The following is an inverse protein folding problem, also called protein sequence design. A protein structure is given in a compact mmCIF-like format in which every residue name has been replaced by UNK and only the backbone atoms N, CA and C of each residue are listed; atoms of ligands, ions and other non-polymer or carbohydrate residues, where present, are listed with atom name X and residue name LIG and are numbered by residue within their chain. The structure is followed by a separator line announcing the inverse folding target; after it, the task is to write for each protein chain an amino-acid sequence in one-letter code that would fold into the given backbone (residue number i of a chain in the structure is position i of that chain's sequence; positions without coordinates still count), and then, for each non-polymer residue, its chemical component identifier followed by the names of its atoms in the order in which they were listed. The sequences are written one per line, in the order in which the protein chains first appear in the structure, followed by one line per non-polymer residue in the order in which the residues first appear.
data_IF_837045408282
#
_entry.id   IF_837045408282
#
_cell.length_a   1.000
_cell.length_b   1.000
_cell.length_c   1.000
_cell.angle_alpha   90.00
_cell.angle_beta   90.00
_cell.angle_gamma   90.00
#
_symmetry.space_group_name_H-M   'P 1'
#
loop_
_entity.id
_entity.type
_entity.pdbx_description
1 polymer ?
#
# COMPACT_ATOMS: atom_id res chain seq x y z
N UNK A 1 4.50 -17.88 -17.60
CA UNK A 1 3.50 -16.72 -17.02
C UNK A 1 2.68 -16.84 -18.32
N UNK A 2 3.05 -15.96 -19.46
CA UNK A 2 2.72 -15.68 -20.99
C UNK A 2 2.46 -17.30 -21.51
N UNK A 3 3.49 -17.69 -21.60
CA UNK A 3 3.43 -19.09 -22.53
C UNK A 3 2.18 -20.12 -21.67
N UNK A 4 2.81 -20.12 -20.45
CA UNK A 4 1.29 -21.44 -20.30
C UNK A 4 0.06 -20.57 -20.30
N UNK A 5 -0.24 -19.50 -20.14
CA UNK A 5 -1.76 -19.19 -20.31
C UNK A 5 -2.20 -19.29 -21.91
N UNK A 6 -1.09 -18.79 -22.82
CA UNK A 6 -1.09 -19.52 -24.24
C UNK A 6 -1.40 -20.83 -24.76
N UNK A 7 -0.46 -21.81 -24.12
CA UNK A 7 -0.90 -23.09 -24.00
C UNK A 7 -2.01 -23.73 -23.30
N UNK A 8 -2.99 -23.60 -22.53
CA UNK A 8 -3.82 -23.33 -21.69
C UNK A 8 -4.58 -22.81 -22.68
N UNK A 9 -4.47 -22.00 -23.26
CA UNK A 9 -5.88 -21.43 -24.47
C UNK A 9 -5.65 -22.43 -25.44
N UNK A 10 -4.26 -22.67 -25.60
CA UNK A 10 -4.49 -24.14 -27.14
C UNK A 10 -5.07 -25.25 -26.55
N UNK A 11 -4.90 -25.72 -25.69
CA UNK A 11 -5.38 -26.98 -25.05
C UNK A 11 -7.04 -27.01 -24.82
N UNK A 12 -7.33 -25.78 -23.92
CA UNK A 12 -9.02 -25.45 -24.03
C UNK A 12 -9.37 -23.59 -24.38
N UNK A 13 -9.76 -23.64 -25.36
CA UNK A 13 -9.73 -22.09 -25.96
C UNK A 13 -11.46 -21.80 -25.49
N UNK A 14 -12.14 -22.48 -25.15
CA UNK A 14 -13.48 -22.16 -25.13
C UNK A 14 -13.48 -21.80 -23.18
N UNK A 15 -12.68 -22.68 -22.34
CA UNK A 15 -12.44 -22.64 -20.89
C UNK A 15 -11.75 -21.46 -20.20
N UNK A 16 -10.68 -21.03 -21.45
CA UNK A 16 -10.14 -19.83 -21.55
C UNK A 16 -10.81 -18.53 -21.79
N UNK A 17 -11.50 -18.96 -22.53
CA UNK A 17 -12.65 -17.63 -23.25
C UNK A 17 -13.67 -17.31 -21.43
N UNK A 18 -14.17 -18.27 -21.66
CA UNK A 18 -15.22 -18.04 -20.58
C UNK A 18 -14.15 -17.41 -19.20
N UNK A 19 -13.35 -17.96 -18.93
CA UNK A 19 -12.32 -17.61 -17.37
C UNK A 19 -12.34 -16.22 -17.88
N UNK A 20 -11.88 -15.60 -18.84
CA UNK A 20 -11.00 -14.66 -18.78
C UNK A 20 -12.54 -13.05 -18.98
N UNK A 21 -13.25 -14.15 -19.71
CA UNK A 21 -14.11 -13.02 -20.03
C UNK A 21 -15.47 -13.13 -19.12
N UNK A 22 -15.79 -13.72 -18.09
CA UNK A 22 -16.62 -14.10 -17.26
C UNK A 22 -16.19 -14.65 -15.74
N UNK A 23 -15.90 -15.07 -15.50
CA UNK A 23 -15.10 -16.02 -13.97
C UNK A 23 -14.22 -15.08 -13.58
N UNK A 24 -13.60 -14.37 -14.03
CA UNK A 24 -12.44 -13.76 -13.47
C UNK A 24 -13.31 -12.22 -12.44
N UNK A 25 -14.58 -11.89 -12.93
CA UNK A 25 -15.14 -10.98 -12.37
C UNK A 25 -16.26 -11.78 -11.39
N UNK A 26 -16.15 -12.74 -11.09
CA UNK A 26 -17.30 -13.92 -10.76
C UNK A 26 -16.86 -14.14 -9.28
N UNK A 27 -16.39 -12.72 -8.73
CA UNK A 27 -16.16 -13.12 -7.38
C UNK A 27 -16.99 -14.33 -6.34
N UNK A 28 -17.59 -14.02 -6.36
CA UNK A 28 -19.12 -15.24 -5.71
C UNK A 28 -18.37 -16.50 -5.71
N UNK A 29 -17.86 -17.03 -6.64
CA UNK A 29 -16.95 -18.53 -6.59
C UNK A 29 -16.33 -19.02 -5.64
N UNK A 30 -15.87 -18.42 -5.20
CA UNK A 30 -14.69 -17.87 -3.96
C UNK A 30 -14.69 -17.95 -2.51
N UNK A 31 -15.95 -17.14 -2.81
CA UNK A 31 -16.51 -17.13 -0.92
C UNK A 31 -17.65 -15.58 -1.10
N UNK A 32 -17.66 -15.49 -0.13
CA UNK A 32 -18.53 -13.98 0.65
C UNK A 32 -17.29 -12.70 0.23
N UNK A 33 -18.00 -12.06 -0.60
CA UNK A 33 -16.74 -10.73 -0.75
C UNK A 33 -16.68 -10.36 0.06
N UNK A 34 -17.35 -10.14 1.57
CA UNK A 34 -17.34 -9.37 2.87
C UNK A 34 -16.28 -10.04 3.91
N UNK A 35 -16.19 -11.55 3.20
CA UNK A 35 -15.15 -12.49 4.60
C UNK A 35 -13.96 -11.80 4.92
N UNK A 36 -13.90 -11.43 6.39
CA UNK A 36 -12.58 -11.02 6.96
C UNK A 36 -11.22 -11.13 6.12
N UNK A 37 -11.46 -12.59 5.45
CA UNK A 37 -10.26 -12.80 4.94
C UNK A 37 -9.77 -12.01 3.82
N UNK A 38 -10.85 -11.25 2.97
CA UNK A 38 -10.59 -10.04 1.52
C UNK A 38 -10.34 -8.93 2.27
N UNK A 39 -9.21 -8.20 2.35
CA UNK A 39 -8.64 -7.75 2.48
C UNK A 39 -8.62 -6.54 1.53
N UNK A 40 -9.55 -6.36 0.54
CA UNK A 40 -9.61 -5.38 -0.61
C UNK A 40 -10.00 -4.38 -0.07
N UNK A 41 -10.52 -2.85 -0.70
CA UNK A 41 -11.19 -2.39 -0.49
C UNK A 41 -12.25 -2.24 -0.64
N UNK A 42 -13.01 -3.46 -2.06
CA UNK A 42 -14.19 -3.68 -2.02
C UNK A 42 -15.00 -4.40 -0.85
N UNK A 43 -13.79 -5.90 -0.51
CA UNK A 43 -14.11 -5.82 0.65
C UNK A 43 -14.48 -5.43 1.94
N UNK A 44 -13.90 -4.45 2.54
CA UNK A 44 -13.47 -3.57 3.50
C UNK A 44 -14.83 -2.51 3.41
N UNK A 45 -15.35 -1.84 2.42
CA UNK A 45 -16.48 -1.45 2.09
C UNK A 45 -17.84 -2.21 2.36
N UNK A 46 -17.67 -3.39 1.67
CA UNK A 46 -18.65 -4.33 1.81
C UNK A 46 -19.72 -4.75 3.30
N UNK A 47 -18.44 -5.10 3.85
CA UNK A 47 -18.08 -5.56 5.73
C UNK A 47 -18.78 -3.81 6.34
N UNK A 48 -18.89 -2.82 5.83
CA UNK A 48 -19.32 -1.69 6.53
C UNK A 48 -20.35 -0.37 6.38
N UNK A 49 -20.41 -1.53 4.66
CA UNK A 49 -21.52 -0.80 4.43
C UNK A 49 -22.55 -1.29 3.30
N UNK A 50 -22.91 -2.92 3.64
CA UNK A 50 -23.21 -3.99 3.47
C UNK A 50 -23.08 -4.59 1.53
N UNK A 51 -24.28 -5.62 1.30
CA UNK A 51 -23.35 -5.80 -0.45
C UNK A 51 -23.22 -5.11 -1.44
N UNK A 52 -24.57 -3.61 -1.33
CA UNK A 52 -24.57 -3.11 -2.42
C UNK A 52 -23.21 -1.70 -2.46
N UNK A 53 -22.72 -1.92 -1.61
CA UNK A 53 -21.81 -0.78 -1.50
C UNK A 53 -20.52 -0.90 -2.99
N UNK A 54 -20.47 -1.99 -3.59
CA UNK A 54 -19.90 -2.05 -4.65
C UNK A 54 -20.07 -0.84 -5.85
N UNK A 55 -21.68 -0.43 -5.73
CA UNK A 55 -21.93 0.59 -7.17
C UNK A 55 -22.08 1.98 -6.21
N UNK A 56 -21.68 2.25 -5.10
CA UNK A 56 -21.78 3.45 -4.46
C UNK A 56 -21.03 4.54 -5.08
N UNK A 57 -21.31 6.21 -5.07
CA UNK A 57 -20.47 7.30 -4.97
C UNK A 57 -19.72 7.09 -3.85
N UNK A 58 -20.16 6.60 -2.95
CA UNK A 58 -19.14 6.53 -1.61
C UNK A 58 -17.58 5.29 -1.78
N UNK A 59 -18.16 4.65 -2.37
CA UNK A 59 -17.43 2.91 -3.14
C UNK A 59 -16.04 4.35 -4.21
N UNK A 60 -16.81 4.35 -5.14
CA UNK A 60 -15.87 5.07 -6.17
C UNK A 60 -15.19 6.71 -5.72
N UNK A 61 -15.70 7.59 -4.60
CA UNK A 61 -14.78 7.84 -3.33
C UNK A 61 -13.70 7.52 -3.03
N UNK A 62 -13.83 6.66 -2.34
CA UNK A 62 -13.12 5.92 -1.56
C UNK A 62 -11.86 5.69 -2.57
N UNK A 63 -12.01 4.74 -3.89
CA UNK A 63 -11.41 4.06 -4.92
C UNK A 63 -10.23 5.53 -5.17
N UNK A 64 -11.00 6.86 -5.86
CA UNK A 64 -10.59 7.53 -6.17
C UNK A 64 -9.33 8.21 -5.27
N UNK A 65 -9.42 8.25 -4.11
CA UNK A 65 -8.85 9.08 -3.01
C UNK A 65 -7.40 8.34 -3.04
N UNK A 66 -7.76 6.56 -2.64
CA UNK A 66 -6.98 5.83 -2.46
C UNK A 66 -6.15 5.70 -3.67
N UNK A 67 -6.95 5.59 -4.82
CA UNK A 67 -5.98 5.55 -6.35
C UNK A 67 -4.66 6.99 -6.14
N UNK A 68 -5.69 8.62 -5.72
CA UNK A 68 -5.28 9.54 -5.65
C UNK A 68 -3.39 9.56 -4.71
N UNK A 69 -3.86 9.17 -3.48
CA UNK A 69 -2.65 8.62 -2.36
C UNK A 69 -1.75 8.05 -2.69
N UNK A 70 -1.78 6.76 -3.60
CA UNK A 70 -0.79 6.13 -4.22
C UNK A 70 -0.20 5.91 -5.38
N UNK A 71 -0.85 7.28 -6.41
CA UNK A 71 -0.18 7.91 -7.19
C UNK A 71 0.56 9.11 -6.77
N UNK A 72 0.55 9.67 -5.55
CA UNK A 72 1.52 10.43 -5.05
C UNK A 72 2.15 10.15 -4.39
N UNK A 73 2.11 8.84 -3.71
CA UNK A 73 3.17 8.31 -3.01
C UNK A 73 4.29 7.35 -3.80
N UNK A 74 3.62 6.88 -4.74
CA UNK A 74 4.22 6.65 -6.39
C UNK A 74 5.39 7.91 -6.93
N UNK A 75 4.70 8.85 -7.13
CA UNK A 75 5.12 10.14 -8.12
C UNK A 75 6.76 10.61 -6.91
N UNK A 76 5.87 10.74 -4.86
CA UNK A 76 6.91 10.87 -4.39
C UNK A 76 8.59 10.20 -4.19
N UNK A 77 8.07 8.95 -4.45
CA UNK A 77 8.94 8.08 -4.27
C UNK A 77 9.61 7.76 -5.70
N UNK A 78 9.28 8.06 -6.79
CA UNK A 78 10.24 8.16 -8.07
C UNK A 78 10.86 9.30 -7.95
N UNK A 79 10.35 10.60 -7.59
CA UNK A 79 11.14 11.89 -7.09
C UNK A 79 12.64 11.42 -6.03
N UNK A 80 12.44 10.83 -5.40
CA UNK A 80 13.37 10.75 -4.31
C UNK A 80 14.54 9.48 -4.81
N UNK A 81 13.99 8.75 -6.22
CA UNK A 81 14.84 7.36 -6.63
C UNK A 81 14.89 6.60 -5.33
N UNK A 82 13.12 6.38 -4.69
CA UNK A 82 13.32 5.52 -3.46
C UNK A 82 12.28 4.10 -4.19
N UNK A 83 13.44 3.42 -4.78
CA UNK A 83 12.46 2.41 -5.49
C UNK A 83 12.31 0.88 -4.62
N UNK A 84 12.10 0.71 -3.29
CA UNK A 84 11.56 0.18 -2.24
C UNK A 84 10.29 1.00 -2.05
N UNK A 85 10.33 1.83 -1.69
CA UNK A 85 8.96 2.69 -1.83
C UNK A 85 8.26 2.71 -2.84
N UNK A 86 8.60 2.99 -3.73
CA UNK A 86 7.84 2.74 -5.35
C UNK A 86 7.32 1.57 -5.73
N UNK A 87 7.72 0.71 -5.54
CA UNK A 87 7.88 -1.16 -4.89
C UNK A 87 6.76 -1.19 -4.12
N UNK A 88 6.48 -0.79 -3.12
CA UNK A 88 5.88 -1.00 -1.89
C UNK A 88 3.96 0.03 -2.20
N UNK A 89 4.47 1.37 -3.04
CA UNK A 89 3.18 2.12 -3.52
C UNK A 89 2.35 1.45 -3.96
N UNK A 90 3.12 0.79 -5.18
CA UNK A 90 2.52 0.01 -6.54
C UNK A 90 1.78 -1.64 -5.76
N UNK A 91 2.51 -2.24 -5.14
CA UNK A 91 2.11 -3.47 -4.53
C UNK A 91 0.74 -3.44 -3.81
N UNK A 92 1.19 -2.60 -2.31
CA UNK A 92 0.19 -2.40 -1.57
C UNK A 92 -1.57 -1.42 -2.45
N UNK A 93 -1.01 -0.36 -3.20
CA UNK A 93 -2.30 -0.21 -4.09
C UNK A 93 -3.09 -1.37 -4.62
N UNK A 94 -1.83 -2.18 -6.00
CA UNK A 94 -2.71 -3.22 -6.37
C UNK A 94 -3.34 -4.33 -5.57
N UNK A 95 -3.41 -4.91 -3.63
CA UNK A 95 -3.82 -5.75 -3.17
C UNK A 95 -5.41 -4.39 -2.62
N UNK A 96 -5.33 -3.47 -2.47
CA UNK A 96 -6.49 -2.64 -2.32
C UNK A 96 -7.57 -2.52 -3.56
N UNK A 97 -6.84 -2.29 -4.66
CA UNK A 97 -7.79 -2.09 -5.75
C UNK A 97 -8.55 -3.16 -6.90
N UNK A 98 -7.48 -4.57 -6.15
CA UNK A 98 -8.08 -5.67 -6.70
C UNK A 98 -9.59 -6.25 -6.02
N UNK A 99 -10.58 -6.95 -6.82
CA UNK A 99 -11.62 -7.51 -6.33
C UNK A 99 -11.63 -7.83 -5.23
N UNK A 100 -10.40 -9.31 -4.91
CA UNK A 100 -10.39 -10.15 -3.78
C UNK A 100 -8.61 -9.79 -3.43
N UNK A 101 -8.09 -9.74 -2.35
CA UNK A 101 -7.21 -9.55 -2.08
C UNK A 101 -7.15 -10.56 -0.69
N UNK A 102 -6.47 -12.04 -0.65
CA UNK A 102 -6.56 -13.07 0.24
C UNK A 102 -5.04 -12.25 1.50
N UNK A 103 -5.70 -12.33 3.19
CA UNK A 103 -4.20 -12.00 3.78
C UNK A 103 -3.20 -12.79 3.37
N UNK A 104 -3.04 -13.49 3.00
CA UNK A 104 -1.42 -14.25 2.19
C UNK A 104 -1.03 -13.35 1.31
N UNK A 105 -1.73 -12.29 0.51
CA UNK A 105 -1.08 -11.73 -1.03
C UNK A 105 -0.26 -10.71 -0.35
N UNK A 106 -0.87 -10.13 0.78
CA UNK A 106 -0.51 -9.23 1.80
C UNK A 106 0.72 -9.37 2.39
N UNK A 107 1.57 -10.47 1.68
CA UNK A 107 3.45 -10.58 1.87
C UNK A 107 3.84 -9.46 1.78
N UNK A 108 3.72 -8.09 0.88
CA UNK A 108 4.11 -7.21 0.47
C UNK A 108 3.96 -6.18 2.05
N UNK A 109 3.66 -6.62 3.07
CA UNK A 109 3.65 -5.95 4.85
C UNK A 109 4.90 -6.07 4.88
N UNK A 110 5.60 -7.21 4.74
CA UNK A 110 6.96 -7.29 4.67
C UNK A 110 7.68 -5.88 4.44
N UNK A 111 7.84 -5.83 2.95
CA UNK A 111 8.82 -5.15 2.35
C UNK A 111 8.49 -3.71 3.01
N UNK A 112 7.20 -3.29 3.47
CA UNK A 112 6.21 -1.72 3.85
C UNK A 112 7.09 -1.83 5.41
N UNK A 113 6.79 -2.74 6.18
CA UNK A 113 7.77 -2.26 7.61
C UNK A 113 8.94 -2.25 7.73
N UNK A 114 9.75 -3.52 6.52
CA UNK A 114 11.32 -2.77 6.11
C UNK A 114 11.83 -1.29 5.76
N UNK A 115 10.50 -0.86 5.01
CA UNK A 115 10.83 0.67 4.24
C UNK A 115 10.32 1.47 5.38
N UNK A 116 9.42 1.48 6.21
CA UNK A 116 9.19 2.16 7.34
C UNK A 116 10.04 1.84 8.87
N UNK A 117 10.80 1.00 8.30
CA UNK A 117 11.76 1.15 9.88
C UNK A 117 13.28 1.97 9.46
N UNK A 118 13.65 1.24 7.78
CA UNK A 118 14.84 2.12 7.24
C UNK A 118 14.88 2.57 5.98
N UNK A 119 13.88 3.25 5.41
CA UNK A 119 13.69 3.66 4.25
C UNK A 119 13.69 4.88 4.52
N UNK A 120 14.19 6.32 3.49
CA UNK A 120 14.40 7.89 3.56
C UNK A 120 13.42 8.60 4.27
N UNK A 121 13.73 9.81 4.99
CA UNK A 121 13.35 10.11 5.78
C UNK A 121 12.57 9.93 7.10
N UNK A 122 13.49 9.30 7.96
CA UNK A 122 13.52 8.36 9.28
C UNK A 122 12.47 9.16 10.47
N UNK A 123 12.00 10.70 10.66
CA UNK A 123 11.76 11.36 11.66
C UNK A 123 10.34 11.52 11.46
N UNK A 124 9.47 11.22 10.93
CA UNK A 124 7.91 11.19 10.80
C UNK A 124 7.63 10.70 12.03
N UNK A 125 6.79 11.26 13.06
CA UNK A 125 6.16 10.32 13.92
C UNK A 125 4.90 9.91 13.22
N UNK A 126 4.49 9.66 12.40
CA UNK A 126 3.08 8.91 11.29
C UNK A 126 3.71 7.93 11.01
N UNK A 127 5.38 7.70 10.76
CA UNK A 127 6.41 6.56 9.87
C UNK A 127 6.02 5.39 11.20
N UNK A 128 6.66 5.59 12.76
CA UNK A 128 6.24 4.66 13.65
C UNK A 128 4.95 4.27 13.95
N UNK A 129 3.95 5.08 13.75
CA UNK A 129 2.56 4.99 13.75
C UNK A 129 2.00 3.47 12.77
N UNK A 130 2.34 3.91 11.55
CA UNK A 130 2.40 2.92 10.53
C UNK A 130 2.94 1.83 10.81
N UNK A 131 4.27 2.10 10.84
CA UNK A 131 4.97 0.30 11.29
C UNK A 131 4.67 -0.25 12.54
N UNK A 132 4.20 0.54 13.56
CA UNK A 132 3.81 0.00 14.72
C UNK A 132 2.35 -0.81 14.52
N UNK A 133 1.08 0.03 13.70
CA UNK A 133 0.65 -1.07 13.43
C UNK A 133 0.41 -1.88 12.15
N UNK A 134 1.22 -1.78 11.65
CA UNK A 134 1.51 -3.23 10.74
C UNK A 134 2.21 -4.25 11.63
N UNK A 135 2.90 -3.70 12.24
CA UNK A 135 3.25 -4.88 13.61
C UNK A 135 2.29 -5.59 14.42
N UNK A 136 1.64 -4.85 14.13
CA UNK A 136 0.33 -5.55 15.90
C UNK A 136 -0.79 -6.02 14.76
N UNK A 137 -1.00 -5.87 13.58
CA UNK A 137 -1.80 -6.47 12.91
C UNK A 137 -1.38 -7.96 12.09
N UNK A 138 -0.20 -8.17 11.75
CA UNK A 138 0.58 -8.77 11.02
C UNK A 138 1.16 -9.46 12.29
N UNK A 139 1.69 -9.39 13.39
CA UNK A 139 2.69 -10.37 14.69
C UNK A 139 1.59 -10.63 15.32
N UNK A 140 -0.05 -10.27 15.50
CA UNK A 140 -1.02 -9.90 16.28
C UNK A 140 -1.69 -11.02 15.34
N UNK A 141 -1.68 -11.10 14.10
CA UNK A 141 -3.00 -12.25 13.63
C UNK A 141 -3.99 -11.80 13.78
N UNK A 142 -4.29 -10.71 12.89
CA UNK A 142 -5.55 -10.30 13.16
C UNK A 142 -6.49 -10.91 12.06
N UNK A 143 -5.57 -10.96 11.19
CA UNK A 143 -7.06 -11.89 9.84
C UNK A 143 -7.19 -12.88 10.46
N UNK A 144 -6.25 -13.89 10.92
CA UNK A 144 -6.54 -15.11 10.98
C UNK A 144 -7.53 -15.32 11.97
N UNK A 145 -7.41 -14.48 13.32
CA UNK A 145 -8.20 -14.69 14.62
C UNK A 145 -9.65 -14.14 14.46
N UNK A 146 -9.89 -13.27 13.37
CA UNK A 146 -11.18 -12.50 12.69
C UNK A 146 -11.96 -14.04 12.22
N UNK A 147 -10.65 -14.70 10.88
CA UNK A 147 -11.39 -15.62 10.05
C UNK A 147 -11.54 -16.52 11.22
N UNK A 148 -11.21 -17.28 12.23
CA UNK A 148 -11.72 -18.09 13.46
C UNK A 148 -13.22 -18.13 13.66
N UNK A 149 -12.81 -16.52 14.07
CA UNK A 149 -14.58 -15.94 14.66
C UNK A 149 -15.41 -16.01 13.84
N UNK A 150 -14.74 -15.66 12.20
CA UNK A 150 -16.31 -15.57 11.09
C UNK A 150 -16.89 -17.00 10.98
N UNK A 151 -15.62 -18.26 10.99
CA UNK A 151 -15.97 -19.06 10.53
C UNK A 151 -17.10 -20.40 11.87
N UNK A 152 -16.66 -19.40 12.97
CA UNK A 152 -17.42 -20.63 14.34
C UNK A 152 -18.74 -19.75 14.19
N UNK A 153 -18.98 -18.72 13.73
CA UNK A 153 -20.46 -17.89 13.89
C UNK A 153 -21.26 -17.94 12.36
N UNK A 154 -21.97 -18.61 12.56
CA UNK A 154 -23.43 -18.14 11.47
C UNK A 154 -23.92 -17.32 11.39
N UNK A 155 -23.91 -15.89 10.71
CA UNK A 155 -24.57 -14.83 10.21
C UNK A 155 -25.53 -14.38 9.06
N UNK A 156 -26.81 -15.13 9.98
CA UNK A 156 -27.49 -14.70 8.55
C UNK A 156 -28.05 -13.08 8.89
N UNK A 157 -27.24 -11.94 9.28
CA UNK A 157 -28.00 -10.77 9.25
C UNK A 157 -26.83 -9.74 9.18
N UNK A 158 -26.85 -8.29 9.33
CA UNK A 158 -25.27 -7.44 9.08
C UNK A 158 -24.35 -7.95 9.66
N UNK A 159 -23.46 -7.50 9.05
CA UNK A 159 -21.53 -7.99 9.37
C UNK A 159 -21.52 -7.13 10.84
N UNK A 160 -20.87 -8.25 11.67
CA UNK A 160 -20.61 -7.29 12.85
C UNK A 160 -19.95 -6.16 12.89
N UNK A 161 -19.88 -5.12 13.45
CA UNK A 161 -19.57 -4.06 13.10
C UNK A 161 -18.00 -3.85 13.73
N UNK A 162 -17.51 -4.42 14.71
CA UNK A 162 -16.44 -4.72 15.56
C UNK A 162 -15.39 -5.58 14.57
N UNK A 163 -15.95 -6.27 13.89
CA UNK A 163 -15.76 -7.47 13.08
C UNK A 163 -15.24 -6.41 11.45
N UNK A 164 -16.53 -5.90 10.85
CA UNK A 164 -16.19 -5.31 10.10
C UNK A 164 -14.97 -3.99 10.02
N UNK A 165 -14.67 -3.23 11.14
CA UNK A 165 -13.42 -2.36 11.68
C UNK A 165 -12.44 -3.10 11.69
N UNK A 166 -12.01 -3.70 12.55
CA UNK A 166 -10.98 -4.36 12.76
C UNK A 166 -10.63 -5.08 11.28
N UNK A 167 -11.65 -5.87 10.66
CA UNK A 167 -10.80 -6.11 9.47
C UNK A 167 -10.64 -5.41 8.17
N UNK A 168 -10.84 -3.58 8.55
CA UNK A 168 -9.76 -3.22 7.46
C UNK A 168 -8.97 -2.33 8.02
N UNK A 169 -7.72 -3.56 9.14
CA UNK A 169 -6.52 -3.10 9.68
C UNK A 169 -6.07 -3.05 8.42
N UNK A 170 -6.01 -3.83 7.48
CA UNK A 170 -4.78 -3.70 6.30
C UNK A 170 -4.89 -2.36 5.83
N UNK A 171 -6.25 -1.85 5.24
CA UNK A 171 -6.05 -1.25 4.29
C UNK A 171 -5.82 0.29 5.26
N UNK A 172 -6.03 0.37 6.45
CA UNK A 172 -5.57 1.74 7.39
C UNK A 172 -4.07 1.42 6.99
N UNK A 173 -3.68 0.33 7.13
CA UNK A 173 -1.79 0.34 7.17
C UNK A 173 -1.09 0.77 6.06
N UNK A 174 -2.33 0.32 5.24
CA UNK A 174 -1.53 0.59 3.63
C UNK A 174 -1.73 2.11 3.86
N UNK A 175 -2.96 2.51 3.24
CA UNK A 175 -2.91 4.05 3.21
C UNK A 175 -2.15 5.21 4.50
N UNK A 176 -2.19 4.72 5.34
CA UNK A 176 -0.60 5.80 6.40
C UNK A 176 0.40 5.75 5.69
N UNK A 177 0.75 3.60 5.14
CA UNK A 177 2.33 3.74 4.64
C UNK A 177 2.18 4.62 2.76
N UNK A 178 0.98 5.50 2.10
CA UNK A 178 1.07 6.15 1.16
C UNK A 178 1.10 7.42 1.76
N UNK A 179 0.60 7.92 3.01
CA UNK A 179 0.47 9.19 3.08
C UNK A 179 2.45 9.69 3.65
N UNK A 180 3.06 8.27 4.49
CA UNK A 180 4.44 8.70 4.99
C UNK A 180 5.38 8.59 3.55
N UNK A 181 5.04 7.88 2.43
CA UNK A 181 5.89 7.95 1.47
C UNK A 181 5.55 9.10 0.76
N UNK A 182 4.11 10.34 0.54
CA UNK A 182 3.78 11.20 -0.05
C UNK A 182 4.37 12.54 1.13
N UNK A 183 4.83 12.57 2.70
CA UNK A 183 5.23 13.49 3.40
C UNK A 183 6.23 13.03 3.57
N UNK A 184 7.49 12.14 3.02
CA UNK A 184 8.64 12.24 3.08
C UNK A 184 9.67 13.07 2.60
N UNK A 185 9.09 14.42 2.51
CA UNK A 185 10.18 15.87 2.76
C UNK A 185 11.35 15.84 1.82
N UNK A 186 11.32 16.91 0.55
CA UNK A 186 11.79 17.69 -0.25
C UNK A 186 12.60 18.22 0.74
N UNK A 187 13.45 18.27 1.54
CA UNK A 187 14.13 19.12 2.17
C UNK A 187 15.77 18.50 2.59
N UNK A 188 16.20 19.27 1.16
CA UNK A 188 18.04 19.26 1.06
C UNK A 188 18.32 19.66 -0.45
N UNK A 189 17.84 21.87 -0.78
CA UNK A 189 18.43 22.45 -1.56
C UNK A 189 18.51 23.38 -1.10
N UNK A 190 18.97 23.34 -0.09
CA UNK A 190 19.22 25.01 1.00
C UNK A 190 21.22 25.32 1.06
N UNK A 191 21.58 24.21 0.89
CA UNK A 191 23.32 24.38 1.11
C UNK A 191 24.18 23.49 -0.15
N UNK A 192 24.10 23.94 -1.31
CA UNK A 192 25.04 24.11 -2.49
C UNK A 192 24.86 25.68 -2.81
N UNK A 193 25.18 26.38 -2.34
CA UNK A 193 26.07 27.53 -2.19
C UNK A 193 27.16 27.88 -1.05
N UNK A 194 28.08 27.58 -1.95
CA UNK A 194 29.65 27.43 -1.55
C UNK A 194 29.84 28.91 -1.66
N UNK A 195 30.16 30.04 -0.82
CA UNK A 195 30.58 31.31 -1.65
C UNK A 195 31.92 31.06 -1.46
N UNK A 196 33.23 30.85 -3.51
CA UNK A 196 34.08 31.02 -3.26
C UNK A 196 35.20 31.36 -2.57
N UNK A 197 36.30 30.43 -1.92
CA UNK A 197 37.44 30.91 -1.62
C UNK A 197 38.03 31.50 -2.23
N UNK A 198 38.02 32.61 -1.42
CA UNK A 198 39.66 33.72 -1.69
C UNK A 198 40.81 33.26 -1.23
N UNK A 199 41.59 32.81 -1.54
CA UNK A 199 43.38 31.96 -0.98
C UNK A 199 43.35 33.42 -0.39
N UNK A 200 44.06 33.30 1.10
CA UNK A 200 45.01 34.44 1.78
C UNK A 200 45.80 33.91 0.69
N UNK A 201 46.50 34.82 0.36
CA UNK A 201 47.82 34.77 -0.53
C UNK A 201 48.68 36.28 -0.77
N UNK A 202 48.57 37.10 0.13
CA UNK A 202 49.70 37.78 -0.11
C UNK A 202 50.21 38.65 1.34
N UNK A 203 51.23 38.14 1.52
CA UNK A 203 52.33 38.55 2.23
C UNK A 203 53.51 38.41 1.87
N UNK A 204 54.50 39.26 0.60
CA UNK A 204 55.61 39.34 0.19
C UNK A 204 56.09 40.25 1.12
N UNK A 205 57.06 40.43 1.86
CA UNK A 205 57.92 41.43 2.85
C UNK A 205 57.71 42.44 1.55
N UNK A 206 57.79 43.55 1.65
CA UNK A 206 58.60 44.92 1.38
C UNK A 206 59.51 45.23 2.67
N UNK A 207 60.89 45.25 2.01
CA UNK A 207 62.18 45.19 2.26
C UNK A 207 61.94 46.53 3.18
N UNK A 208 62.08 46.96 4.22
CA UNK A 208 62.83 47.78 4.73
C UNK A 208 63.99 47.66 5.13
N UNK A 209 65.01 49.05 4.33
CA UNK A 209 66.27 49.06 4.74
C UNK A 209 67.13 48.93 2.94
N UNK A 210 66.85 50.35 2.59
CA UNK A 210 68.84 51.21 2.27
C UNK A 210 68.38 52.35 1.32
#
# INVERSE_FOLDING_TARGET
GAAATVLAWCVSPGQSWRYWTSLVTDTSRVGPVRTVRNQSLRGALTRLLGPDAGGTALWWTALALVTLAAAWALYAAARRKDRLGALVAVQLYGLLVCPISWSHHWIWCVPAMIWLAHGPGRRLPLRRVALALWALVTAGRLVPRLSRIEDATVHSGPYPALMAWLGTGFAVCAVLTFLVLATGGERRREHAAVPGGQRSGDRSDSSLLS
#
